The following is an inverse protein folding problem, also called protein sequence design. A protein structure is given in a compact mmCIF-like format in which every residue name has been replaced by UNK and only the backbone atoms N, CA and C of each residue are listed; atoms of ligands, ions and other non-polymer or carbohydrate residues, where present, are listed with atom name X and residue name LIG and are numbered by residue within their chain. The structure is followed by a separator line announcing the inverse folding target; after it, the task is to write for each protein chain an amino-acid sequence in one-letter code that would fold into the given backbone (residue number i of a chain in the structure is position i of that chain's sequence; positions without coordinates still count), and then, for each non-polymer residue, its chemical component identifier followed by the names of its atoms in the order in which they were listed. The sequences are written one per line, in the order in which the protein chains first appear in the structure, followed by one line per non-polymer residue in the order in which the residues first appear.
data_IF_953005076318
#
_entry.id   IF_953005076318
#
_cell.length_a   1.000
_cell.length_b   1.000
_cell.length_c   1.000
_cell.angle_alpha   90.00
_cell.angle_beta   90.00
_cell.angle_gamma   90.00
#
_symmetry.space_group_name_H-M   'P 1'
#
loop_
_entity.id
_entity.type
_entity.pdbx_description
1 polymer ?
#
# COMPACT_ATOMS: atom_id res chain seq x y z
N UNK A 1 22.06 9.81 2.81
CA UNK A 1 22.10 8.60 1.74
C UNK A 1 21.45 7.41 2.25
N UNK A 2 20.64 6.92 1.15
CA UNK A 2 19.63 5.81 1.28
C UNK A 2 20.58 4.28 1.96
N UNK A 3 19.62 3.51 2.67
CA UNK A 3 20.46 2.18 2.87
C UNK A 3 19.95 1.08 1.89
N UNK A 4 20.69 -0.25 2.27
CA UNK A 4 20.20 -1.13 1.70
C UNK A 4 18.37 -1.37 1.53
N UNK A 5 18.62 -1.43 2.67
CA UNK A 5 16.99 -1.68 3.26
C UNK A 5 16.09 -0.60 2.32
N UNK A 6 16.96 0.81 2.52
CA UNK A 6 15.58 1.76 1.56
C UNK A 6 15.31 1.32 0.49
N UNK A 7 16.45 1.16 -0.33
CA UNK A 7 16.61 0.50 -1.80
C UNK A 7 15.57 -0.37 -1.90
N UNK A 8 15.73 -1.69 -1.05
CA UNK A 8 14.68 -3.03 -1.50
C UNK A 8 13.16 -2.42 -1.44
N UNK A 9 12.84 -1.58 -0.21
CA UNK A 9 11.47 -0.88 0.32
C UNK A 9 11.03 -0.34 -1.33
N UNK A 10 11.91 0.30 -1.16
CA UNK A 10 11.24 1.26 -2.67
C UNK A 10 11.02 0.59 -4.08
N UNK A 11 12.19 -0.33 -3.99
CA UNK A 11 11.46 -1.46 -5.26
C UNK A 11 10.10 -1.82 -5.30
N UNK A 12 10.08 -1.85 -3.68
CA UNK A 12 8.72 -2.89 -3.57
C UNK A 12 7.45 -1.99 -4.09
N UNK A 13 7.89 -0.49 -3.89
CA UNK A 13 6.46 0.29 -3.77
C UNK A 13 6.36 0.46 -5.23
N UNK A 14 7.54 1.02 -6.19
CA UNK A 14 7.63 1.30 -7.26
C UNK A 14 6.63 -0.27 -7.72
N UNK A 15 6.86 -1.17 -7.88
CA UNK A 15 5.69 -2.68 -7.72
C UNK A 15 4.60 -2.40 -7.68
N UNK A 16 4.06 -2.18 -6.74
CA UNK A 16 3.06 -2.00 -5.89
C UNK A 16 2.29 -0.67 -6.77
N UNK A 17 2.90 0.61 -6.59
CA UNK A 17 2.26 1.69 -7.72
C UNK A 17 2.10 1.25 -8.95
N UNK A 18 3.01 0.13 -9.89
CA UNK A 18 2.53 -0.41 -10.95
C UNK A 18 1.16 -1.23 -11.04
N UNK A 19 1.35 -2.22 -10.00
CA UNK A 19 0.09 -3.41 -10.05
C UNK A 19 -1.15 -2.28 -9.91
N UNK A 20 -1.38 -0.89 -8.97
CA UNK A 20 -2.29 -0.39 -8.96
C UNK A 20 -2.74 0.55 -9.87
N UNK A 21 -1.72 1.25 -11.20
CA UNK A 21 -2.24 1.41 -11.95
C UNK A 21 -2.12 0.73 -13.43
N UNK A 22 -2.20 -0.66 -13.19
CA UNK A 22 -2.59 -1.58 -14.21
C UNK A 22 -4.20 -1.93 -13.66
N UNK A 23 -4.54 -1.35 -12.81
CA UNK A 23 -5.94 -1.97 -12.74
C UNK A 23 -5.83 -3.62 -11.74
N UNK A 24 -4.89 -4.07 -11.77
CA UNK A 24 -5.10 -5.39 -11.94
C UNK A 24 -4.67 -6.15 -10.38
N UNK A 25 -5.84 -6.47 -9.64
CA UNK A 25 -6.54 -6.90 -8.20
C UNK A 25 -5.44 -8.48 -8.01
N UNK A 26 -5.27 -9.14 -9.09
CA UNK A 26 -4.09 -10.08 -9.07
C UNK A 26 -2.94 -10.13 -9.02
N UNK A 27 -2.12 -8.71 -9.78
CA UNK A 27 -1.24 -8.36 -9.17
C UNK A 27 -1.05 -8.28 -7.96
N UNK A 28 -1.87 -6.92 -7.66
CA UNK A 28 -1.64 -6.50 -6.48
C UNK A 28 -1.64 -7.05 -5.35
N UNK A 29 -2.55 -8.32 -5.29
CA UNK A 29 -2.81 -9.51 -4.00
C UNK A 29 -1.43 -10.25 -4.21
N UNK A 30 -0.56 -10.25 -5.37
CA UNK A 30 0.79 -10.77 -5.14
C UNK A 30 1.86 -9.99 -4.23
N UNK A 31 1.48 -8.76 -3.80
CA UNK A 31 2.67 -8.00 -2.99
C UNK A 31 2.39 -8.31 -1.62
N UNK A 32 1.08 -8.95 -1.39
CA UNK A 32 0.62 -9.07 -0.04
C UNK A 32 0.51 -10.47 0.33
N UNK A 33 0.99 -10.47 1.94
CA UNK A 33 0.95 -11.73 2.46
C UNK A 33 -0.22 -12.31 2.52
N UNK A 34 -1.06 -13.93 2.86
CA UNK A 34 -2.66 -13.80 2.67
C UNK A 34 -2.22 -14.79 3.96
N UNK A 35 -3.02 -14.78 5.78
CA UNK A 35 -3.88 -13.38 5.75
C UNK A 35 -3.25 -11.77 5.73
N UNK A 36 -4.19 -11.33 5.22
CA UNK A 36 -3.50 -9.98 5.66
C UNK A 36 -4.28 -9.20 5.93
N UNK A 37 -4.32 -7.62 7.12
CA UNK A 37 -5.05 -6.90 7.45
C UNK A 37 -4.93 -5.65 7.61
N UNK A 38 -6.10 -4.59 6.65
CA UNK A 38 -6.01 -3.37 6.32
C UNK A 38 -7.00 -2.69 7.13
N UNK A 39 -6.38 -1.50 7.64
CA UNK A 39 -6.99 -0.56 7.93
C UNK A 39 -7.35 0.80 6.84
N UNK A 40 -8.56 1.14 6.40
CA UNK A 40 -8.92 1.69 5.15
C UNK A 40 -9.22 3.15 6.08
N UNK A 41 -9.17 4.16 4.62
CA UNK A 41 -9.49 5.87 5.23
C UNK A 41 -10.62 5.88 5.59
N UNK A 42 -11.67 5.32 5.55
CA UNK A 42 -13.11 5.40 6.37
C UNK A 42 -13.12 4.48 7.57
N UNK A 43 -11.68 4.19 8.31
CA UNK A 43 -11.78 3.74 9.55
C UNK A 43 -12.05 2.08 9.39
N UNK A 44 -12.77 1.30 8.48
CA UNK A 44 -13.51 -0.14 8.62
C UNK A 44 -11.67 -1.01 8.53
N UNK A 45 -11.77 -2.01 9.12
CA UNK A 45 -10.95 -2.65 8.75
C UNK A 45 -11.33 -4.46 7.80
N UNK A 46 -10.70 -4.51 7.74
CA UNK A 46 -10.59 -5.85 7.31
C UNK A 46 -9.59 -6.80 6.51
N UNK A 47 -10.09 -7.84 7.37
CA UNK A 47 -9.11 -9.16 7.58
C UNK A 47 -9.32 -10.50 6.00
N UNK A 48 -8.52 -10.58 4.97
CA UNK A 48 -8.04 -10.57 3.81
C UNK A 48 -7.29 -12.44 4.27
N UNK A 49 -8.28 -13.41 4.09
CA UNK A 49 -7.60 -14.57 4.73
C UNK A 49 -6.56 -15.11 3.07
N UNK A 50 -6.86 -15.19 2.02
CA UNK A 50 -7.17 -15.84 0.82
C UNK A 50 -6.32 -14.66 -0.03
N UNK A 51 -5.35 -15.51 -0.91
CA UNK A 51 -4.84 -14.61 -1.92
C UNK A 51 -6.06 -14.17 -3.16
N UNK A 52 -7.12 -15.12 -3.49
CA UNK A 52 -8.44 -14.83 -4.03
C UNK A 52 -9.40 -13.59 -3.06
N UNK A 53 -9.10 -13.91 -1.87
CA UNK A 53 -10.33 -12.67 -1.36
C UNK A 53 -9.41 -11.37 -1.06
N UNK A 54 -8.04 -11.12 -1.26
CA UNK A 54 -7.17 -10.49 -1.66
C UNK A 54 -7.27 -9.59 -3.09
N UNK A 55 -6.99 -10.59 -3.51
CA UNK A 55 -7.55 -10.25 -5.53
C UNK A 55 -8.72 -9.24 -5.68
N UNK A 56 -9.72 -9.84 -5.23
CA UNK A 56 -11.04 -9.49 -5.38
C UNK A 56 -11.16 -7.93 -4.74
N UNK A 57 -10.84 -8.00 -3.27
CA UNK A 57 -10.86 -6.91 -2.43
C UNK A 57 -10.47 -5.69 -3.30
N UNK A 58 -9.19 -5.86 -3.48
CA UNK A 58 -7.83 -4.44 -4.71
C UNK A 58 -8.45 -4.33 -5.93
N UNK A 59 -8.84 -5.46 -6.26
CA UNK A 59 -9.23 -5.19 -8.02
C UNK A 59 -10.57 -4.29 -7.47
N UNK A 60 -11.19 -4.31 -6.67
CA UNK A 60 -12.37 -3.36 -6.55
C UNK A 60 -12.14 -1.96 -5.83
N UNK A 61 -10.98 -1.98 -5.08
CA UNK A 61 -10.35 -0.62 -4.48
C UNK A 61 -9.93 0.01 -5.91
N UNK A 62 -8.76 -0.64 -6.62
CA UNK A 62 -7.91 0.17 -8.06
C UNK A 62 -9.32 0.30 -8.89
N UNK A 63 -9.92 -0.12 -9.24
CA UNK A 63 -11.00 0.23 -10.19
C UNK A 63 -11.73 1.53 -9.10
N UNK A 64 -12.18 1.79 -8.34
CA UNK A 64 -13.29 2.75 -7.42
C UNK A 64 -11.81 3.96 -7.64
N UNK A 65 -10.36 3.80 -7.71
CA UNK A 65 -9.43 4.83 -7.66
C UNK A 65 -9.26 5.19 -9.27
N UNK A 66 -9.80 4.25 -10.14
CA UNK A 66 -9.45 4.58 -11.36
C UNK A 66 -10.97 5.63 -11.88
N UNK A 67 -11.75 4.87 -11.38
CA UNK A 67 -13.26 5.87 -11.61
C UNK A 67 -12.87 7.44 -10.90
N UNK A 68 -12.62 7.43 -10.14
CA UNK A 68 -12.25 8.51 -9.15
C UNK A 68 -11.11 9.36 -10.05
N UNK A 69 -10.44 8.78 -10.74
CA UNK A 69 -9.44 9.93 -12.06
C UNK A 69 -7.85 9.84 -11.31
N UNK A 70 -7.75 8.49 -10.33
CA UNK A 70 -6.59 8.34 -9.36
C UNK A 70 -5.65 7.69 -10.22
N UNK A 71 -4.61 7.94 -11.21
CA UNK A 71 -4.12 7.33 -11.92
C UNK A 71 -3.10 7.14 -11.79
N UNK A 72 -2.11 7.89 -11.13
CA UNK A 72 -0.90 7.40 -10.34
C UNK A 72 -0.30 7.71 -8.96
N UNK A 73 0.51 7.45 -8.06
CA UNK A 73 0.92 8.00 -7.06
C UNK A 73 2.16 7.85 -6.46
N UNK A 74 2.53 9.12 -6.29
CA UNK A 74 4.26 9.16 -5.73
C UNK A 74 4.27 9.52 -4.08
N UNK A 75 5.37 8.97 -3.92
CA UNK A 75 6.21 8.76 -1.98
C UNK A 75 6.45 9.67 -1.86
N UNK A 76 6.20 9.98 -0.78
CA UNK A 76 6.56 11.21 0.20
C UNK A 76 6.93 11.05 1.35
N UNK A 77 8.06 11.46 2.17
CA UNK A 77 8.08 11.31 3.50
C UNK A 77 8.17 9.92 4.32
N UNK A 78 8.60 9.52 3.51
CA UNK A 78 8.84 7.98 3.58
C UNK A 78 9.83 7.56 4.58
N UNK A 79 9.49 7.20 5.43
CA UNK A 79 10.28 6.15 6.71
C UNK A 79 10.10 4.47 6.78
N UNK A 80 11.19 4.17 7.10
CA UNK A 80 11.42 2.34 7.16
C UNK A 80 12.55 2.31 8.38
N UNK A 81 11.68 1.92 9.26
CA UNK A 81 11.67 1.06 10.34
C UNK A 81 12.44 -0.33 10.49
N UNK A 82 13.62 -0.57 10.42
CA UNK A 82 13.80 -2.19 10.08
C UNK A 82 13.04 -3.03 11.90
N UNK A 83 12.38 -4.09 11.47
CA UNK A 83 12.36 -4.49 13.23
C UNK A 83 12.56 -5.99 12.77
N UNK A 84 13.83 -6.28 13.35
CA UNK A 84 14.90 -7.60 13.33
C UNK A 84 15.36 -6.93 11.46
N UNK A 85 15.57 -8.56 11.02
CA UNK A 85 16.01 -8.71 9.90
C UNK A 85 14.83 -9.11 8.98
N UNK A 86 14.01 -9.74 9.31
CA UNK A 86 12.80 -10.14 8.30
C UNK A 86 11.68 -9.26 8.29
N UNK A 87 11.61 -7.97 8.67
CA UNK A 87 10.63 -7.39 8.67
C UNK A 87 10.81 -6.11 9.09
N UNK A 88 9.94 -4.77 8.22
CA UNK A 88 10.42 -3.73 8.60
C UNK A 88 8.87 -2.63 8.66
N UNK A 89 9.04 -1.74 9.34
CA UNK A 89 7.50 -0.61 9.15
C UNK A 89 8.15 0.58 8.42
N UNK A 90 7.09 0.29 7.21
CA UNK A 90 7.15 1.50 6.06
C UNK A 90 6.38 2.53 6.58
N UNK A 91 6.50 4.43 6.07
CA UNK A 91 5.40 4.91 5.98
C UNK A 91 5.59 5.70 5.47
N UNK A 92 4.39 5.74 4.29
CA UNK A 92 4.49 7.05 3.36
C UNK A 92 3.35 7.97 3.13
N UNK A 93 3.77 9.17 3.00
CA UNK A 93 2.82 10.09 2.07
C UNK A 93 2.88 9.80 1.15
N UNK A 94 1.32 9.40 0.52
CA UNK A 94 1.10 9.10 -0.79
C UNK A 94 0.40 10.09 -1.58
N UNK A 95 0.88 11.04 -2.44
CA UNK A 95 0.12 11.88 -3.44
C UNK A 95 -0.46 11.22 -4.21
N UNK A 96 -1.92 11.22 -4.93
CA UNK A 96 -2.91 10.46 -5.90
C UNK A 96 -2.95 11.61 -6.90
N UNK A 97 -2.15 11.16 -8.24
CA UNK A 97 -2.29 12.29 -9.36
C UNK A 97 -3.43 12.17 -10.19
N UNK A 98 -4.21 12.69 -10.62
CA UNK A 98 -5.26 12.66 -11.85
C UNK A 98 -4.22 12.33 -13.67
N UNK A 99 -5.13 12.06 -14.45
CA UNK A 99 -4.22 11.98 -15.54
C UNK A 99 -3.96 13.43 -16.44
N UNK A 100 -4.53 14.34 -15.65
CA UNK A 100 -3.35 15.81 -16.02
C UNK A 100 -2.26 15.89 -15.12
N UNK A 101 -2.12 14.77 -14.23
CA UNK A 101 -1.02 15.11 -13.23
C UNK A 101 -1.32 16.03 -11.88
N UNK A 102 -2.07 16.57 -11.85
CA UNK A 102 -2.62 16.95 -10.41
C UNK A 102 -3.32 16.51 -9.62
N UNK A 103 -3.02 16.96 -8.30
CA UNK A 103 -2.88 16.50 -6.78
C UNK A 103 -4.76 16.07 -6.71
N UNK A 104 -4.83 15.03 -6.51
CA UNK A 104 -6.84 14.25 -6.52
C UNK A 104 -6.31 14.35 -5.13
N UNK A 105 -5.63 13.62 -4.24
CA UNK A 105 -5.82 13.33 -2.88
C UNK A 105 -4.33 12.88 -2.27
N UNK A 106 -4.19 12.94 -1.01
CA UNK A 106 -2.82 13.35 -0.09
C UNK A 106 -3.30 12.32 1.32
N UNK A 107 -2.15 11.47 1.60
CA UNK A 107 -3.08 10.59 2.66
C UNK A 107 -1.54 10.10 3.18
N UNK A 108 -1.69 9.59 4.84
CA UNK A 108 -0.54 9.23 5.24
C UNK A 108 -0.68 7.49 5.42
N UNK A 109 0.03 6.27 5.12
CA UNK A 109 -0.23 5.12 5.59
C UNK A 109 1.01 4.55 5.86
N UNK A 110 0.69 3.07 7.18
CA UNK A 110 2.28 2.91 7.31
C UNK A 110 2.00 1.32 7.11
N UNK A 111 2.77 0.65 6.73
CA UNK A 111 2.84 -0.96 6.12
C UNK A 111 3.60 -1.81 7.07
N UNK A 112 3.56 -2.90 7.62
CA UNK A 112 4.16 -3.61 8.08
C UNK A 112 4.60 -5.20 7.13
N UNK A 113 6.10 -4.75 6.65
CA UNK A 113 6.25 -5.52 5.47
C UNK A 113 7.22 -6.68 6.43
N UNK A 114 7.18 -7.95 5.56
CA UNK A 114 7.57 -9.46 6.31
C UNK A 114 8.76 -9.61 4.89
N UNK A 115 9.97 -10.13 5.21
CA UNK A 115 10.70 -10.76 4.03
C UNK A 115 10.31 -12.09 3.80
N UNK A 116 9.87 -12.69 3.05
CA UNK A 116 9.58 -14.47 2.65
C UNK A 116 10.94 -14.91 1.64
N UNK A 117 10.44 -16.00 1.26
CA UNK A 117 11.30 -16.36 0.21
C UNK A 117 11.67 -15.54 -1.20
N UNK A 118 9.99 -15.65 -1.64
CA UNK A 118 9.95 -14.67 -2.54
C UNK A 118 10.09 -12.97 -2.62
N UNK A 119 10.26 -13.14 -1.67
CA UNK A 119 10.74 -11.18 -1.66
C UNK A 119 9.54 -10.33 0.02
N UNK A 120 9.74 -9.37 -0.87
CA UNK A 120 8.76 -8.61 0.73
C UNK A 120 7.76 -8.93 -0.09
N UNK A 121 6.56 -8.75 1.32
CA UNK A 121 5.14 -8.68 1.54
C UNK A 121 4.45 -7.79 2.28
N UNK A 122 3.17 -7.32 2.03
CA UNK A 122 2.90 -6.83 3.33
C UNK A 122 1.78 -7.32 3.80
N UNK A 123 1.80 -7.38 5.58
CA UNK A 123 1.62 -8.15 6.53
C UNK A 123 0.37 -7.51 6.78
N UNK A 124 0.40 -6.10 7.13
CA UNK A 124 -0.81 -5.16 7.67
C UNK A 124 -0.48 -3.72 6.93
N UNK A 125 -1.62 -3.09 6.67
CA UNK A 125 -1.46 -1.79 6.09
C UNK A 125 -2.40 -0.85 6.71
N UNK A 126 -2.32 0.43 7.10
CA UNK A 126 -2.89 1.28 8.06
C UNK A 126 -3.00 2.36 7.27
N UNK A 127 -4.24 2.93 7.12
CA UNK A 127 -4.18 4.56 6.61
C UNK A 127 -3.93 5.54 8.41
N UNK A 128 -3.44 6.23 7.90
CA UNK A 128 -3.33 7.56 9.24
C UNK A 128 -4.96 8.01 9.39
N UNK A 129 -5.51 7.93 10.28
CA UNK A 129 -6.79 8.56 10.49
C UNK A 129 -6.46 9.88 10.56
N UNK A 130 -7.22 10.87 10.05
CA UNK A 130 -6.83 12.41 10.74
C UNK A 130 -7.52 12.70 12.35
N UNK A 131 -8.39 11.93 12.43
CA UNK A 131 -8.99 12.43 13.96
C UNK A 131 -9.81 10.96 14.67
N UNK A 132 -9.94 11.16 15.43
CA UNK A 132 -10.62 9.93 16.67
C UNK A 132 -12.07 9.98 15.66
N UNK A 133 -12.57 8.03 16.11
CA UNK A 133 -14.08 8.13 15.36
C UNK A 133 -14.56 8.86 16.20
N UNK A 134 -15.54 9.68 15.51
CA UNK A 134 -16.82 10.10 16.22
C UNK A 134 -16.68 11.58 15.73
N UNK A 135 -14.98 12.02 15.62
CA UNK A 135 -15.08 13.45 15.77
C UNK A 135 -14.97 14.22 14.37
#
# INVERSE_FOLDING_TARGET
MATALEHEIQAFFNQYNEAFASVDGNRIASLYHAPTITVRGDGSIHCLRSHEELARFFQDVAETYHREDLRSSTMHDTEVVPIGQRSALTTITWKALRADGSLARQWRQSYNLVRLTEGWRILVSTFHLSSAAGQ
#
